data_IF_222163178036
#
_entry.id   IF_222163178036
#
_cell.length_a   1.000
_cell.length_b   1.000
_cell.length_c   1.000
_cell.angle_alpha   90.00
_cell.angle_beta   90.00
_cell.angle_gamma   90.00
#
_symmetry.space_group_name_H-M   'P 1'
#
loop_
_entity.id
_entity.type
_entity.pdbx_description
1 polymer ?
#
# COMPACT_ATOMS: atom_id res chain seq x y z
N UNK A 1 29.98 15.70 -14.73
CA UNK A 1 28.85 15.48 -14.37
C UNK A 1 28.06 15.92 -13.66
N UNK A 2 26.78 16.91 -13.60
CA UNK A 2 25.97 17.40 -12.60
C UNK A 2 24.95 16.73 -11.80
N UNK A 3 25.36 16.51 -10.63
CA UNK A 3 24.81 15.90 -9.65
C UNK A 3 23.35 16.18 -9.25
N UNK A 4 21.67 16.11 -10.28
CA UNK A 4 20.34 16.38 -10.01
C UNK A 4 20.38 16.60 -8.24
N UNK A 5 20.64 17.16 -7.54
CA UNK A 5 19.86 17.37 -6.33
C UNK A 5 18.48 17.82 -5.90
N UNK A 6 17.48 17.08 -5.66
CA UNK A 6 16.01 18.33 -5.31
C UNK A 6 16.09 18.64 -3.83
N UNK A 7 14.98 19.26 -4.00
CA UNK A 7 14.52 19.97 -2.34
C UNK A 7 13.87 18.88 -1.78
N UNK A 8 13.92 17.60 -1.81
CA UNK A 8 13.43 16.39 -0.85
C UNK A 8 14.66 15.55 -1.16
N UNK A 9 15.83 15.80 -1.57
CA UNK A 9 16.86 14.42 -1.48
C UNK A 9 17.55 14.04 -0.46
N UNK A 10 17.08 14.40 0.68
CA UNK A 10 17.63 13.79 2.17
C UNK A 10 15.89 13.28 2.95
N UNK A 11 14.81 13.87 2.75
CA UNK A 11 13.90 13.40 2.67
C UNK A 11 13.72 11.84 2.16
N UNK A 12 13.58 11.95 0.89
CA UNK A 12 13.68 10.40 0.14
C UNK A 12 14.65 9.44 0.13
N UNK A 13 15.83 10.17 0.92
CA UNK A 13 16.54 8.96 1.68
C UNK A 13 16.68 8.39 2.36
N UNK A 14 16.22 9.07 4.00
CA UNK A 14 15.44 9.09 5.00
C UNK A 14 14.18 8.29 4.98
N UNK A 15 13.56 8.01 4.16
CA UNK A 15 11.81 7.23 3.91
C UNK A 15 12.44 6.04 3.59
N UNK A 16 13.04 6.17 2.38
CA UNK A 16 13.96 4.99 1.94
C UNK A 16 14.45 3.83 2.63
N UNK A 17 15.42 4.64 3.38
CA UNK A 17 16.36 3.58 4.47
C UNK A 17 15.17 3.47 5.43
N UNK A 18 14.22 3.87 5.81
CA UNK A 18 13.33 3.46 7.14
C UNK A 18 12.30 2.07 6.93
N UNK A 19 11.69 2.89 5.36
CA UNK A 19 11.16 1.38 4.96
C UNK A 19 11.63 0.08 4.55
N UNK A 20 13.14 0.54 4.35
CA UNK A 20 14.30 -0.95 4.56
C UNK A 20 14.47 -1.07 6.20
N UNK A 21 13.72 -0.69 7.26
CA UNK A 21 14.27 -1.49 8.63
C UNK A 21 14.45 -2.88 9.00
N UNK A 22 15.27 -3.77 8.94
CA UNK A 22 15.55 -5.07 9.58
C UNK A 22 13.90 -5.55 10.15
N UNK A 23 13.21 -6.74 9.88
CA UNK A 23 12.07 -6.98 10.43
C UNK A 23 10.78 -5.98 9.83
N UNK A 24 10.94 -5.25 9.24
CA UNK A 24 9.51 -4.64 8.23
C UNK A 24 9.80 -4.97 7.06
N UNK A 25 8.14 -4.57 6.34
CA UNK A 25 7.94 -5.02 5.04
C UNK A 25 7.10 -4.31 4.82
N UNK A 26 6.28 -3.85 3.33
CA UNK A 26 5.47 -3.57 3.34
C UNK A 26 3.85 -4.08 2.94
N UNK A 27 3.01 -3.71 3.46
CA UNK A 27 1.49 -4.51 3.15
C UNK A 27 0.96 -3.80 1.85
N UNK A 28 0.81 -4.39 0.65
CA UNK A 28 0.38 -4.04 -0.42
C UNK A 28 -1.12 -3.85 -0.64
N UNK A 29 -2.15 -3.08 -0.04
CA UNK A 29 -3.50 -3.18 -0.12
C UNK A 29 -4.19 -2.13 -1.00
N UNK A 30 -3.42 -1.98 -2.00
CA UNK A 30 -3.99 -1.38 -2.98
C UNK A 30 -4.61 -1.75 -4.66
N UNK A 31 -4.86 -2.77 -4.04
CA UNK A 31 -6.18 -3.55 -4.92
C UNK A 31 -7.14 -2.83 -5.82
N UNK A 32 -6.76 -2.44 -7.14
CA UNK A 32 -7.91 -1.83 -7.83
C UNK A 32 -9.64 -2.65 -7.44
N UNK A 33 -10.45 -1.48 -7.89
CA UNK A 33 -11.82 -2.12 -8.11
C UNK A 33 -12.31 -3.62 -8.58
N UNK A 34 -11.42 -3.65 -9.37
CA UNK A 34 -11.35 -4.94 -10.43
C UNK A 34 -11.14 -5.97 -9.63
N UNK A 35 -10.02 -6.05 -9.35
CA UNK A 35 -8.71 -6.57 -8.87
C UNK A 35 -9.51 -7.16 -7.25
N UNK A 36 -9.62 -6.67 -6.68
CA UNK A 36 -10.46 -6.62 -5.50
C UNK A 36 -11.77 -7.82 -4.88
N UNK A 37 -12.10 -7.41 -6.23
CA UNK A 37 -13.58 -7.94 -6.63
C UNK A 37 -13.18 -9.32 -7.00
N UNK A 38 -12.23 -9.58 -7.67
CA UNK A 38 -11.53 -11.09 -7.61
C UNK A 38 -11.74 -11.32 -6.31
N UNK A 39 -10.96 -10.92 -5.84
CA UNK A 39 -10.24 -11.78 -4.31
C UNK A 39 -12.31 -12.11 -3.76
N UNK A 40 -12.72 -11.14 -3.26
CA UNK A 40 -13.96 -11.39 -2.75
C UNK A 40 -14.83 -12.18 -3.47
N UNK A 41 -15.33 -12.33 -4.95
CA UNK A 41 -15.68 -13.58 -5.22
C UNK A 41 -15.23 -14.79 -5.17
N UNK A 42 -14.12 -14.88 -4.14
CA UNK A 42 -12.99 -16.26 -4.45
C UNK A 42 -13.67 -16.70 -2.58
N UNK A 43 -14.31 -15.66 -2.41
CA UNK A 43 -14.78 -16.05 -0.65
C UNK A 43 -16.33 -15.62 -0.41
N UNK A 44 -17.16 -15.39 -1.85
CA UNK A 44 -18.28 -15.11 -1.29
C UNK A 44 -19.36 -13.92 -0.96
N UNK A 45 -17.98 -12.69 -1.15
CA UNK A 45 -18.49 -11.55 -0.53
C UNK A 45 -18.70 -11.10 -1.78
N UNK A 46 -19.88 -9.53 -1.79
CA UNK A 46 -19.93 -8.66 -2.53
C UNK A 46 -18.91 -7.46 -2.84
N UNK A 47 -18.81 -7.14 -3.97
CA UNK A 47 -17.97 -5.92 -4.29
C UNK A 47 -18.36 -4.36 -4.43
N UNK A 48 -18.64 -4.29 -3.19
CA UNK A 48 -19.79 -2.89 -2.64
C UNK A 48 -18.65 -2.01 -2.28
N UNK A 49 -18.59 -0.37 -2.13
CA UNK A 49 -17.71 -0.01 -1.19
C UNK A 49 -17.76 0.20 0.08
N UNK A 50 -18.54 -0.27 0.93
CA UNK A 50 -18.44 -0.54 2.19
C UNK A 50 -17.75 -1.89 2.68
N UNK A 51 -17.72 -2.64 2.00
CA UNK A 51 -16.69 -4.32 2.06
C UNK A 51 -15.73 -3.87 1.66
N UNK A 52 -15.17 -3.17 0.42
CA UNK A 52 -13.89 -2.75 0.17
C UNK A 52 -12.75 -1.76 1.57
N UNK A 53 -13.99 -0.95 2.33
CA UNK A 53 -13.62 0.30 3.23
C UNK A 53 -13.48 -1.08 4.94
N UNK A 54 -14.42 -1.74 4.53
CA UNK A 54 -14.25 -2.59 5.77
C UNK A 54 -13.25 -3.92 5.92
N UNK A 55 -13.03 -4.42 4.76
CA UNK A 55 -11.41 -4.91 4.09
C UNK A 55 -9.95 -4.03 4.73
N UNK A 56 -10.10 -2.94 4.55
CA UNK A 56 -9.12 -1.91 4.59
C UNK A 56 -8.98 -1.40 5.74
N UNK A 57 -10.43 -1.33 6.51
CA UNK A 57 -9.91 -0.87 8.27
C UNK A 57 -9.69 -2.38 9.15
N UNK A 58 -10.24 -3.81 8.67
CA UNK A 58 -9.67 -4.88 9.19
C UNK A 58 -8.09 -4.91 9.12
N UNK A 59 -7.45 -4.38 7.98
CA UNK A 59 -5.38 -4.79 7.78
C UNK A 59 -5.01 -3.56 8.35
N UNK A 60 -5.76 -2.61 8.87
CA UNK A 60 -4.98 -1.39 9.81
C UNK A 60 -4.99 -0.96 10.47
N UNK A 61 -5.84 -1.42 11.27
CA UNK A 61 -6.98 -1.90 12.71
C UNK A 61 -5.79 -2.72 13.83
#
# INVERSE_FOLDING_TARGET
>A
MSCFKSKFTDELIAKAAYIGTPGKGILAADESTWTIGKRFASINVENVEPNRRALRELLFT
#
